data_IF_338362381035
#
_entry.id   IF_338362381035
#
_cell.length_a   1.000
_cell.length_b   1.000
_cell.length_c   1.000
_cell.angle_alpha   90.00
_cell.angle_beta   90.00
_cell.angle_gamma   90.00
#
_symmetry.space_group_name_H-M   'P 1'
#
loop_
_entity.id
_entity.type
_entity.pdbx_description
1 polymer ?
#
# COMPACT_ATOMS: atom_id res chain seq x y z
N UNK A 1 -15.62 10.05 -5.92
CA UNK A 1 -14.10 9.62 -5.99
C UNK A 1 -13.54 8.48 -4.94
N UNK A 2 -14.68 8.17 -3.58
CA UNK A 2 -14.42 7.37 -3.05
C UNK A 2 -13.57 5.93 -4.41
N UNK A 3 -14.67 5.81 -5.02
CA UNK A 3 -14.90 4.58 -6.00
C UNK A 3 -13.68 4.54 -6.68
N UNK A 4 -12.94 5.65 -7.27
CA UNK A 4 -11.57 5.77 -7.90
C UNK A 4 -10.41 5.10 -6.90
N UNK A 5 -10.10 5.53 -5.51
CA UNK A 5 -9.57 5.28 -4.97
C UNK A 5 -9.45 4.52 -4.49
N UNK A 6 -10.64 3.40 -4.68
CA UNK A 6 -10.59 2.22 -4.31
C UNK A 6 -10.15 1.15 -5.16
N UNK A 7 -10.39 1.45 -6.46
CA UNK A 7 -10.15 0.51 -7.73
C UNK A 7 -8.17 0.97 -7.91
N UNK A 8 -8.10 2.67 -7.42
CA UNK A 8 -6.24 3.26 -7.17
C UNK A 8 -5.35 1.73 -6.20
N UNK A 9 -5.98 2.03 -5.30
CA UNK A 9 -5.93 0.81 -4.84
C UNK A 9 -5.83 -0.60 -4.60
N UNK A 10 -6.60 -0.91 -5.38
CA UNK A 10 -6.90 -2.12 -5.61
C UNK A 10 -5.70 -2.91 -6.64
N UNK A 11 -5.91 -2.18 -7.77
CA UNK A 11 -4.82 -2.01 -8.60
C UNK A 11 -3.22 -2.00 -8.09
N UNK A 12 -2.92 -1.52 -7.02
CA UNK A 12 -1.79 -1.17 -6.45
C UNK A 12 -1.05 -2.20 -6.01
N UNK A 13 -2.40 -2.93 -4.77
CA UNK A 13 -2.45 -3.96 -4.00
C UNK A 13 -2.20 -5.19 -5.02
N UNK A 14 -2.68 -5.39 -6.09
CA UNK A 14 -2.75 -6.34 -6.83
C UNK A 14 -1.11 -6.71 -7.69
N UNK A 15 -0.59 -5.31 -7.94
CA UNK A 15 0.64 -4.73 -8.12
C UNK A 15 1.65 -5.64 -6.93
N UNK A 16 1.47 -5.15 -5.64
CA UNK A 16 1.74 -5.92 -4.07
C UNK A 16 1.72 -7.28 -3.73
N UNK A 17 0.91 -8.08 -4.62
CA UNK A 17 0.76 -9.29 -4.73
C UNK A 17 1.11 -9.96 -5.47
N UNK A 18 1.49 -9.01 -6.49
CA UNK A 18 2.66 -9.94 -7.82
C UNK A 18 3.78 -9.74 -7.14
N UNK A 19 4.34 -8.82 -7.24
CA UNK A 19 5.70 -8.37 -5.86
C UNK A 19 6.08 -9.36 -5.15
N UNK A 20 4.89 -9.47 -4.48
CA UNK A 20 5.01 -10.81 -3.24
C UNK A 20 5.29 -11.67 -3.86
N UNK A 21 4.28 -12.26 -4.69
CA UNK A 21 4.85 -13.69 -5.19
C UNK A 21 6.05 -13.75 -6.03
N UNK A 22 6.50 -12.93 -6.56
CA UNK A 22 7.82 -12.78 -7.42
C UNK A 22 8.95 -12.80 -6.46
N UNK A 23 8.89 -12.71 -5.30
CA UNK A 23 9.74 -12.42 -4.00
C UNK A 23 10.08 -13.89 -3.27
N UNK A 24 8.70 -14.63 -3.21
CA UNK A 24 8.74 -15.64 -2.33
C UNK A 24 8.95 -16.96 -3.64
N UNK A 25 8.62 -16.56 -4.88
CA UNK A 25 9.22 -17.70 -5.89
C UNK A 25 11.09 -17.61 -6.11
N UNK A 26 11.56 -16.37 -5.41
CA UNK A 26 12.96 -16.49 -5.67
C UNK A 26 13.16 -15.76 -6.94
N UNK A 27 12.25 -15.08 -7.59
CA UNK A 27 12.43 -14.04 -9.00
C UNK A 27 12.82 -13.22 -8.46
N UNK A 28 13.70 -12.43 -8.95
CA UNK A 28 14.37 -11.04 -9.14
C UNK A 28 13.38 -9.71 -9.23
N UNK A 29 12.88 -9.32 -8.23
CA UNK A 29 12.50 -7.88 -8.53
C UNK A 29 13.09 -6.83 -8.79
N UNK A 30 12.75 -6.62 -10.45
CA UNK A 30 13.41 -4.85 -10.68
C UNK A 30 12.33 -3.91 -10.21
N UNK A 31 13.86 -3.07 -10.03
CA UNK A 31 13.74 -1.63 -8.56
C UNK A 31 12.72 -1.16 -9.56
N UNK A 32 12.47 -1.08 -10.44
CA UNK A 32 11.45 -0.11 -11.49
C UNK A 32 10.01 0.07 -10.67
N UNK A 33 9.66 -2.16 -10.96
CA UNK A 33 8.51 -2.00 -10.63
C UNK A 33 8.03 -1.92 -9.13
N UNK A 34 9.26 -1.74 -8.17
CA UNK A 34 9.03 -1.46 -6.86
C UNK A 34 9.05 -0.34 -6.79
N UNK A 35 9.82 0.66 -7.82
CA UNK A 35 9.13 2.37 -7.41
C UNK A 35 8.03 2.37 -8.05
N UNK A 36 7.73 2.07 -9.23
CA UNK A 36 6.06 1.88 -10.05
C UNK A 36 5.16 1.85 -8.36
N UNK A 37 5.16 0.91 -7.96
CA UNK A 37 4.38 0.41 -6.67
C UNK A 37 4.32 1.19 -5.62
N UNK A 38 5.81 1.41 -5.16
CA UNK A 38 5.80 2.92 -4.10
C UNK A 38 5.15 4.04 -4.50
N UNK A 39 5.18 4.47 -5.79
CA UNK A 39 4.73 5.74 -6.10
C UNK A 39 3.37 5.97 -6.65
N UNK A 40 2.59 4.34 -6.79
CA UNK A 40 1.15 4.62 -6.74
C UNK A 40 0.58 4.45 -5.79
N UNK A 41 1.19 3.82 -4.60
CA UNK A 41 1.01 3.79 -3.02
C UNK A 41 0.75 5.01 -2.49
N UNK A 42 2.03 5.81 -2.80
CA UNK A 42 2.16 7.31 -2.52
C UNK A 42 0.64 8.32 -2.66
N UNK A 43 0.66 8.24 -4.28
CA UNK A 43 -0.51 8.62 -4.47
C UNK A 43 -1.68 8.71 -4.31
N UNK A 44 -1.88 7.35 -4.34
CA UNK A 44 -3.28 6.50 -3.23
C UNK A 44 -3.50 7.19 -1.83
N UNK A 45 -2.31 7.44 -1.43
CA UNK A 45 -2.36 8.21 0.13
C UNK A 45 -2.65 9.99 -0.45
N UNK A 46 -2.09 10.29 -1.17
CA UNK A 46 -2.82 11.83 -1.17
C UNK A 46 -3.88 11.83 -1.68
N UNK A 47 -4.39 11.19 -2.55
CA UNK A 47 -5.76 11.03 -3.31
C UNK A 47 -6.73 10.55 -1.78
N UNK A 48 -6.58 9.74 -1.19
CA UNK A 48 -7.16 9.30 0.08
C UNK A 48 -7.26 10.57 1.42
N UNK A 49 -6.35 11.20 1.36
CA UNK A 49 -5.98 12.44 2.65
C UNK A 49 -6.91 13.59 1.59
N UNK A 50 -6.70 13.76 0.26
CA UNK A 50 -7.53 14.74 -0.18
C UNK A 50 -9.08 14.72 0.39
N UNK A 51 -9.51 13.33 -0.40
CA UNK A 51 -10.76 12.89 -0.54
C UNK A 51 -11.33 13.15 1.38
N UNK A 52 -10.65 13.25 1.87
CA UNK A 52 -10.99 13.52 3.54
C UNK A 52 -11.16 14.87 4.14
N UNK A 53 -10.23 15.36 3.66
CA UNK A 53 -10.04 16.93 3.85
C UNK A 53 -11.67 17.97 3.52
N UNK A 54 -12.76 16.88 2.38
CA UNK A 54 -13.69 17.07 2.15
C UNK A 54 -14.91 16.90 3.04
N UNK A 55 -14.51 15.34 3.59
CA UNK A 55 -15.62 14.76 4.42
C UNK A 55 -15.22 14.44 5.38
N UNK A 56 -16.56 14.42 6.50
CA UNK A 56 -16.30 13.80 8.13
C UNK A 56 -16.73 12.78 8.38
N UNK A 57 -15.64 11.55 8.72
CA UNK A 57 -15.77 10.58 9.86
C UNK A 57 -14.49 10.32 10.19
N UNK A 58 -14.65 10.06 11.74
CA UNK A 58 -13.51 9.37 12.33
C UNK A 58 -12.93 7.51 11.60
N UNK A 59 -13.58 7.20 11.16
CA UNK A 59 -13.00 5.85 10.73
C UNK A 59 -12.66 6.12 9.61
N UNK A 60 -12.64 6.95 8.69
CA UNK A 60 -11.94 7.48 7.21
C UNK A 60 -10.93 7.93 7.75
N UNK A 61 -10.53 8.49 8.67
CA UNK A 61 -8.98 8.54 9.33
C UNK A 61 -7.93 7.74 9.72
N UNK A 62 -8.87 6.48 10.55
CA UNK A 62 -8.29 5.41 10.96
C UNK A 62 -7.61 4.58 9.98
N UNK A 63 -8.26 5.03 8.48
CA UNK A 63 -8.02 3.86 7.35
C UNK A 63 -6.87 4.62 6.54
N UNK A 64 -6.36 6.04 6.55
CA UNK A 64 -5.21 7.02 6.40
C UNK A 64 -4.15 6.65 7.21
N UNK A 65 -4.23 6.34 8.47
CA UNK A 65 -3.28 5.82 9.10
C UNK A 65 -2.78 4.74 8.90
N UNK A 66 -3.70 3.55 9.03
CA UNK A 66 -3.04 2.34 8.20
C UNK A 66 -2.21 2.32 7.04
N UNK A 67 -2.60 3.52 5.66
CA UNK A 67 -2.28 3.33 4.74
C UNK A 67 -0.66 3.72 4.55
N UNK A 68 -0.86 4.97 5.80
CA UNK A 68 0.51 5.74 5.97
C UNK A 68 1.63 4.54 6.52
N UNK A 69 1.29 3.75 7.82
CA UNK A 69 2.00 3.10 7.91
C UNK A 69 2.26 1.45 7.34
N UNK A 70 1.61 1.16 6.02
CA UNK A 70 1.41 0.66 5.24
C UNK A 70 2.49 0.81 4.23
N UNK A 71 2.49 2.34 4.02
CA UNK A 71 3.87 3.02 3.31
C UNK A 71 5.22 3.15 4.10
N UNK A 72 5.10 3.23 5.27
CA UNK A 72 6.53 3.85 6.00
C UNK A 72 6.90 2.13 5.65
N UNK A 73 6.41 1.18 6.36
CA UNK A 73 7.17 0.00 5.94
C UNK A 73 7.32 -0.39 4.78
N UNK A 74 6.68 -0.07 4.29
CA UNK A 74 7.00 -0.40 1.89
C UNK A 74 7.94 0.51 2.26
N UNK A 75 8.52 1.71 2.06
CA UNK A 75 9.42 2.64 1.68
C UNK A 75 11.15 2.03 2.69
N UNK A 76 10.78 1.65 3.89
CA UNK A 76 12.10 0.85 4.64
C UNK A 76 12.19 -0.31 3.99
N UNK A 77 11.47 -1.15 3.99
CA UNK A 77 12.15 -2.38 2.36
C UNK A 77 12.56 -1.81 1.11
N UNK A 78 11.85 -0.73 0.86
CA UNK A 78 12.40 -0.30 -1.03
C UNK A 78 13.87 0.21 -0.11
N UNK A 79 14.13 1.00 0.91
CA UNK A 79 15.50 1.63 1.14
C UNK A 79 16.49 0.55 1.85
N UNK A 80 15.99 -0.51 2.40
CA UNK A 80 17.21 -1.54 2.45
C UNK A 80 17.39 -2.01 1.22
N UNK A 81 16.60 -2.57 0.17
CA UNK A 81 17.07 -3.22 -0.87
C UNK A 81 17.60 -1.97 -1.70
N UNK A 82 17.90 -0.69 -1.67
CA UNK A 82 18.51 0.38 -2.52
C UNK A 82 19.93 0.52 -1.66
N UNK A 83 20.19 0.24 -0.58
CA UNK A 83 21.27 0.13 0.01
C UNK A 83 22.31 -1.31 -0.21
N UNK A 84 21.50 -2.40 -0.52
CA UNK A 84 22.12 -3.53 -1.33
C UNK A 84 21.84 -4.53 0.17
N UNK A 85 20.90 -3.80 1.48
CA UNK A 85 20.42 -4.83 2.64
C UNK A 85 19.34 -5.88 2.56
N UNK A 86 19.48 -7.06 2.73
CA UNK A 86 18.05 -7.63 3.20
C UNK A 86 17.33 -7.42 4.23
N UNK A 87 15.69 -7.36 3.85
CA UNK A 87 15.27 -6.76 4.97
C UNK A 87 14.58 -8.58 5.56
N UNK A 88 13.84 -8.80 6.22
CA UNK A 88 13.36 -10.24 6.97
C UNK A 88 11.94 -10.36 6.47
N UNK A 89 11.93 -11.48 6.12
CA UNK A 89 10.28 -11.58 5.30
C UNK A 89 9.17 -11.35 6.10
N UNK A 90 9.37 -11.69 7.30
CA UNK A 90 7.83 -11.22 8.61
C UNK A 90 7.36 -9.51 8.03
N UNK A 91 8.70 -8.43 7.64
CA UNK A 91 8.37 -7.29 7.75
C UNK A 91 7.05 -7.74 6.17
N UNK A 92 8.01 -8.19 5.22
CA UNK A 92 6.88 -8.11 3.74
C UNK A 92 5.72 -8.38 4.20
N UNK A 93 5.30 -9.55 5.23
CA UNK A 93 4.27 -10.00 5.60
C UNK A 93 3.32 -9.12 6.19
N UNK A 94 3.70 -8.28 7.31
CA UNK A 94 2.84 -7.06 7.59
C UNK A 94 2.81 -5.71 6.80
N UNK A 95 3.99 -6.05 5.79
CA UNK A 95 2.85 -4.89 4.55
C UNK A 95 2.32 -4.89 3.45
N UNK A 96 1.93 -6.47 3.85
CA UNK A 96 0.82 -7.07 2.88
C UNK A 96 -0.98 -7.33 3.62
N UNK A 97 -0.69 -7.47 4.96
CA UNK A 97 -1.62 -7.36 6.03
C UNK A 97 -1.96 -5.90 6.58
N UNK A 98 -1.16 -4.80 6.41
CA UNK A 98 -1.72 -3.78 7.05
C UNK A 98 -2.45 -2.93 5.76
N UNK A 99 -1.46 -3.08 4.09
CA UNK A 99 -2.34 -2.75 2.84
C UNK A 99 -3.39 -3.70 2.75
N UNK A 100 -3.92 -4.37 2.83
CA UNK A 100 -5.34 -5.73 2.99
C UNK A 100 -6.20 -4.93 4.10
N UNK A 101 -5.72 -4.68 5.22
CA UNK A 101 -6.96 -4.03 6.24
C UNK A 101 -6.70 -2.84 5.97
N UNK A 102 -5.98 -1.75 5.41
CA UNK A 102 -6.94 -0.90 4.91
C UNK A 102 -7.38 -0.96 3.55
N UNK A 103 -7.20 -1.37 2.53
CA UNK A 103 -8.13 -1.47 1.38
C UNK A 103 -9.24 -2.30 1.97
N UNK A 104 -9.72 -3.12 2.90
CA UNK A 104 -10.43 -3.74 3.58
C UNK A 104 -11.57 -2.61 4.56
N UNK A 105 -11.08 -2.07 4.89
CA UNK A 105 -11.89 -0.69 6.05
C UNK A 105 -12.29 -0.03 4.24
N UNK A 106 -11.47 0.36 3.54
CA UNK A 106 -12.39 1.09 2.58
C UNK A 106 -13.06 1.02 1.89
N UNK A 107 -13.44 -0.33 1.51
CA UNK A 107 -14.27 -1.33 0.47
C UNK A 107 -15.43 -1.21 1.60
N UNK A 108 -15.21 -1.25 2.88
CA UNK A 108 -16.36 -0.88 3.99
C UNK A 108 -17.03 -0.05 3.60
N UNK A 109 -16.29 1.37 3.53
CA UNK A 109 -17.23 2.72 3.81
C UNK A 109 -17.80 2.52 2.57
N UNK A 110 -17.46 1.82 1.09
CA UNK A 110 -17.98 2.34 -0.12
C UNK A 110 -19.40 1.94 -0.25
N UNK A 111 -19.49 0.38 0.88
CA UNK A 111 -21.03 0.06 0.29
C UNK A 111 -22.03 0.24 1.31
N UNK A 112 -21.60 1.44 2.11
CA UNK A 112 -22.57 2.23 2.90
C UNK A 112 -22.85 3.28 2.37
#
# INVERSE_FOLDING_TARGET
MLSFIIIWYGLTGLLGIILLVLKLSGKQVKHLTGIIHGSAGLAGIALLIFFISFGNGDSLLLTILIFLLTFLIGGGMFSTVLFGKKYPSWILLIHVLTGLTGLLLLFGFWLK
#
